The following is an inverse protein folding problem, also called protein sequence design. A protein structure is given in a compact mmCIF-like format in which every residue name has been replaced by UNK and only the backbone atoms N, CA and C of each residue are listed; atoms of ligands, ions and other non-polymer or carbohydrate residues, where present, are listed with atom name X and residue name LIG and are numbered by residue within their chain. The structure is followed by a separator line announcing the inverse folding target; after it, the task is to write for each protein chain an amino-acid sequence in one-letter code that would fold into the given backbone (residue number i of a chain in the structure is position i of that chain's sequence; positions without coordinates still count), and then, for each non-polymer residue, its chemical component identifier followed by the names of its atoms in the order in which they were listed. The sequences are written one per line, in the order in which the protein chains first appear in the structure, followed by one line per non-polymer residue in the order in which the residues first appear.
data_IF_450283418515
#
_entry.id   IF_450283418515
#
_cell.length_a   1.000
_cell.length_b   1.000
_cell.length_c   1.000
_cell.angle_alpha   90.00
_cell.angle_beta   90.00
_cell.angle_gamma   90.00
#
_symmetry.space_group_name_H-M   'P 1'
#
loop_
_entity.id
_entity.type
_entity.pdbx_description
1 polymer ?
#
# COMPACT_ATOMS: atom_id res chain seq x y z
N UNK A 1 20.70 99.98 23.98
CA UNK A 1 21.65 99.55 23.68
C UNK A 1 22.15 98.20 24.25
N UNK A 2 22.85 98.34 25.21
CA UNK A 2 23.27 96.80 26.23
C UNK A 2 22.03 96.20 26.35
N UNK A 3 21.48 97.06 27.17
CA UNK A 3 20.30 96.62 27.62
C UNK A 3 18.88 95.78 26.87
N UNK A 4 18.87 96.42 25.80
CA UNK A 4 17.91 95.98 24.49
C UNK A 4 17.96 94.79 24.21
N UNK A 5 19.76 94.26 24.06
CA UNK A 5 20.34 92.78 23.66
C UNK A 5 19.88 91.86 24.44
N UNK A 6 19.57 92.07 25.89
CA UNK A 6 20.05 91.04 27.22
C UNK A 6 18.86 90.82 27.16
N UNK A 7 17.45 91.87 26.98
CA UNK A 7 16.24 91.29 26.92
C UNK A 7 15.98 90.48 25.94
N UNK A 8 16.29 90.30 24.90
CA UNK A 8 15.84 89.61 23.39
C UNK A 8 16.60 88.41 23.50
N UNK A 9 18.06 88.39 24.44
CA UNK A 9 18.43 87.17 24.35
C UNK A 9 17.83 86.52 25.46
N UNK A 10 17.38 87.01 26.83
CA UNK A 10 16.38 86.14 27.61
C UNK A 10 15.18 85.76 27.66
N UNK A 11 14.53 86.59 25.94
CA UNK A 11 13.21 86.09 25.73
C UNK A 11 13.43 85.18 24.83
N UNK A 12 14.82 85.05 24.15
CA UNK A 12 14.76 83.96 23.26
C UNK A 12 15.06 82.67 23.79
N UNK A 13 15.74 82.55 25.39
CA UNK A 13 15.90 81.58 25.65
C UNK A 13 14.70 80.94 26.49
N UNK A 14 14.06 81.74 26.95
CA UNK A 14 12.99 81.62 27.47
C UNK A 14 11.98 81.09 26.44
N UNK A 15 11.55 80.99 25.20
CA UNK A 15 10.74 80.61 24.00
C UNK A 15 11.52 79.25 23.75
N UNK A 16 13.06 79.70 23.77
CA UNK A 16 13.29 78.22 23.25
C UNK A 16 13.92 77.09 24.29
N UNK A 17 13.62 76.98 25.66
CA UNK A 17 13.28 76.72 26.62
C UNK A 17 11.76 76.09 26.41
N UNK A 18 10.64 76.78 26.61
CA UNK A 18 9.65 75.84 26.65
C UNK A 18 9.18 75.17 25.43
N UNK A 19 10.30 75.09 24.38
CA UNK A 19 9.69 74.74 23.14
C UNK A 19 10.20 73.32 23.31
N UNK A 20 11.47 73.36 24.05
CA UNK A 20 12.20 71.85 24.40
C UNK A 20 11.76 71.07 25.75
N UNK A 21 10.81 71.81 26.11
CA UNK A 21 9.90 71.26 27.54
C UNK A 21 9.01 70.33 26.71
N UNK A 22 8.03 71.18 26.07
CA UNK A 22 6.93 70.34 24.97
C UNK A 22 7.14 69.30 24.20
N UNK A 23 8.88 69.61 23.34
CA UNK A 23 9.38 68.87 22.68
C UNK A 23 9.58 67.53 23.20
N UNK A 24 9.76 67.88 24.69
CA UNK A 24 10.60 66.67 25.23
C UNK A 24 9.27 65.48 25.90
N UNK A 25 8.32 66.29 26.30
CA UNK A 25 7.17 65.58 26.65
C UNK A 25 6.56 64.80 25.51
N UNK A 26 6.74 65.60 24.46
CA UNK A 26 5.53 64.75 23.35
C UNK A 26 6.31 63.72 22.92
N UNK A 27 7.97 63.55 22.81
CA UNK A 27 8.31 62.79 22.33
C UNK A 27 8.66 61.34 23.58
N UNK A 28 8.41 62.14 25.11
CA UNK A 28 7.94 60.61 26.06
C UNK A 28 6.62 60.06 25.53
N UNK A 29 5.99 60.78 25.47
CA UNK A 29 4.47 60.28 25.26
C UNK A 29 4.16 59.22 24.20
N UNK A 30 4.76 59.43 23.19
CA UNK A 30 4.94 58.93 21.76
C UNK A 30 5.93 57.48 22.17
N UNK A 31 6.86 57.62 22.61
CA UNK A 31 7.62 56.60 23.13
C UNK A 31 6.97 55.59 23.37
N UNK A 32 6.17 56.42 25.21
CA UNK A 32 5.56 55.29 25.65
C UNK A 32 4.38 54.83 24.66
N UNK A 33 3.62 55.05 24.30
CA UNK A 33 2.41 54.66 23.29
C UNK A 33 2.97 53.84 22.13
N UNK A 34 4.27 53.71 21.80
CA UNK A 34 4.74 52.63 20.45
C UNK A 34 5.10 51.57 21.42
N UNK A 35 5.67 51.65 22.59
CA UNK A 35 6.01 50.82 23.19
C UNK A 35 4.84 49.76 23.60
N UNK A 36 3.81 50.69 24.07
CA UNK A 36 2.49 49.98 24.62
C UNK A 36 2.00 49.39 23.61
N UNK A 37 1.98 49.72 22.04
CA UNK A 37 1.30 48.83 20.75
C UNK A 37 2.28 47.83 20.09
N UNK A 38 3.64 47.97 20.63
CA UNK A 38 4.56 46.68 20.52
C UNK A 38 4.60 45.67 21.48
N UNK A 39 4.06 46.00 22.22
CA UNK A 39 4.23 45.25 23.31
C UNK A 39 2.48 44.05 23.24
N UNK A 40 1.36 44.75 23.08
CA UNK A 40 -0.08 44.35 22.43
C UNK A 40 0.21 43.51 21.67
N UNK A 41 1.24 44.06 20.36
CA UNK A 41 1.19 43.32 18.57
C UNK A 41 2.06 41.98 19.08
N UNK A 42 2.96 42.30 19.99
CA UNK A 42 3.55 41.03 20.36
C UNK A 42 2.62 39.51 21.13
N UNK A 43 2.32 40.29 22.19
CA UNK A 43 1.47 39.20 22.83
C UNK A 43 0.37 38.42 22.12
N UNK A 44 -0.36 39.22 21.40
CA UNK A 44 -1.56 38.71 20.45
C UNK A 44 -0.67 38.02 18.61
N UNK A 45 0.26 38.08 18.71
CA UNK A 45 1.43 37.07 17.92
C UNK A 45 1.61 36.19 18.62
N UNK A 46 1.83 36.17 19.26
CA UNK A 46 2.70 35.15 20.51
C UNK A 46 1.47 34.50 20.94
N UNK A 47 0.09 34.93 21.13
CA UNK A 47 -1.04 33.94 21.53
C UNK A 47 -1.40 33.06 19.97
N UNK A 48 -1.65 33.98 19.33
CA UNK A 48 -1.76 33.09 18.13
C UNK A 48 -0.93 32.13 17.48
N UNK A 49 0.29 32.16 17.79
CA UNK A 49 1.29 31.18 17.77
C UNK A 49 0.58 29.54 18.83
N UNK A 50 0.67 30.09 19.58
CA UNK A 50 0.11 28.96 20.65
C UNK A 50 -0.59 28.44 20.89
N UNK A 51 -1.91 29.28 20.03
CA UNK A 51 -3.05 28.18 19.90
C UNK A 51 -2.97 27.72 18.29
N UNK A 52 -2.52 27.95 17.59
CA UNK A 52 -2.05 27.36 16.05
C UNK A 52 -1.14 26.32 16.80
N UNK A 53 -0.52 25.86 16.75
CA UNK A 53 0.46 25.49 17.65
C UNK A 53 -0.48 24.06 18.43
N UNK A 54 -1.01 24.61 19.17
CA UNK A 54 -1.48 23.12 20.30
C UNK A 54 -2.80 22.44 19.42
N UNK A 55 -3.46 23.80 18.48
CA UNK A 55 -4.49 23.17 17.40
C UNK A 55 -3.53 22.07 16.00
N UNK A 56 -2.16 21.75 15.49
CA UNK A 56 -1.72 21.27 15.33
C UNK A 56 -1.19 20.19 15.92
N UNK A 57 -0.48 20.40 17.19
CA UNK A 57 -0.42 19.19 17.89
C UNK A 57 -1.71 18.22 18.31
N UNK A 58 -2.97 18.62 18.41
CA UNK A 58 -3.77 17.68 18.76
C UNK A 58 -4.12 16.98 17.58
N UNK A 59 -4.31 17.71 16.10
CA UNK A 59 -4.08 17.24 15.10
C UNK A 59 -3.69 15.71 14.78
N UNK A 60 -1.64 15.91 14.88
CA UNK A 60 -1.32 15.16 14.94
C UNK A 60 -1.30 13.90 15.53
N UNK A 61 -2.04 14.08 16.86
CA UNK A 61 -1.96 12.99 17.88
C UNK A 61 -3.12 12.41 17.16
N UNK A 62 -4.36 12.58 17.30
CA UNK A 62 -5.12 12.18 16.44
C UNK A 62 -5.29 11.39 15.32
N UNK A 63 -4.47 11.72 14.23
CA UNK A 63 -4.46 11.14 12.98
C UNK A 63 -3.15 10.17 13.02
N UNK A 64 -2.36 10.26 14.42
CA UNK A 64 -1.21 9.33 14.48
C UNK A 64 -2.41 8.23 15.15
N UNK A 65 -2.93 8.20 15.96
CA UNK A 65 -3.71 7.20 16.93
C UNK A 65 -4.64 6.45 15.62
N UNK A 66 -5.10 7.65 14.89
CA UNK A 66 -6.34 7.06 13.70
C UNK A 66 -5.44 5.77 12.65
N UNK A 67 -3.83 5.88 13.02
CA UNK A 67 -3.16 5.27 11.93
C UNK A 67 -2.77 4.06 12.65
N UNK A 68 -2.28 4.30 13.43
CA UNK A 68 -1.97 3.14 14.10
C UNK A 68 -3.40 1.62 14.52
N UNK A 69 -4.26 2.25 14.90
CA UNK A 69 -5.35 1.27 14.56
C UNK A 69 -5.93 0.85 13.27
N UNK A 70 -5.82 1.62 11.90
CA UNK A 70 -5.11 0.75 11.09
C UNK A 70 -4.26 -0.14 10.58
N UNK A 71 -2.92 0.37 11.30
CA UNK A 71 -1.58 -0.52 10.99
C UNK A 71 -2.18 -1.86 12.07
N UNK A 72 -2.53 -1.77 13.26
CA UNK A 72 -2.96 -3.05 13.29
C UNK A 72 -3.72 -4.10 12.65
N UNK A 73 -5.26 -3.41 12.44
CA UNK A 73 -5.75 -4.42 11.65
C UNK A 73 -5.13 -4.86 10.32
N UNK A 74 -4.98 -4.11 9.33
CA UNK A 74 -3.97 -4.46 8.28
C UNK A 74 -3.05 -5.85 8.96
N UNK A 75 -2.14 -5.33 10.08
CA UNK A 75 -1.24 -6.68 10.16
C UNK A 75 -1.84 -8.25 10.75
N UNK A 76 -3.10 -8.08 11.25
CA UNK A 76 -3.69 -9.05 11.46
C UNK A 76 -4.41 -9.69 10.53
N UNK A 77 -5.18 -9.08 9.52
CA UNK A 77 -5.47 -9.52 7.65
C UNK A 77 -4.20 -10.21 7.39
N UNK A 78 -2.89 -9.49 7.31
CA UNK A 78 -1.90 -10.05 6.94
C UNK A 78 -1.11 -11.64 7.14
N UNK A 79 -1.35 -11.64 8.34
CA UNK A 79 -0.55 -12.80 9.36
C UNK A 79 -1.83 -13.96 8.84
N UNK A 80 -3.08 -13.26 8.48
CA UNK A 80 -4.18 -14.56 8.42
C UNK A 80 -3.68 -15.13 7.21
N UNK A 81 -3.90 -14.00 6.02
CA UNK A 81 -3.92 -14.15 4.51
C UNK A 81 -2.81 -15.12 4.52
N UNK A 82 -1.33 -14.68 5.30
CA UNK A 82 -0.11 -15.33 5.03
C UNK A 82 -0.43 -16.91 5.55
N UNK A 83 -0.58 -17.33 6.66
CA UNK A 83 -0.91 -18.71 6.85
C UNK A 83 -2.23 -19.30 6.52
N UNK A 84 -2.91 -18.42 5.90
CA UNK A 84 -3.91 -19.64 4.44
C UNK A 84 -3.08 -19.80 3.33
N UNK A 85 -2.39 -19.03 2.96
CA UNK A 85 -1.43 -18.82 1.42
C UNK A 85 0.08 -20.46 2.18
N UNK A 86 -0.18 -20.51 3.14
CA UNK A 86 1.04 -22.05 3.42
C UNK A 86 0.32 -22.65 3.10
N UNK A 87 -1.09 -22.99 4.12
CA UNK A 87 -1.71 -23.91 4.03
C UNK A 87 -2.38 -24.70 2.49
N UNK A 88 -2.15 -23.77 1.88
CA UNK A 88 -2.85 -23.79 0.15
C UNK A 88 -1.89 -24.23 -0.80
N UNK A 89 -0.74 -24.05 0.01
CA UNK A 89 0.23 -24.52 -1.01
C UNK A 89 1.17 -25.66 -0.59
N UNK A 90 1.32 -26.49 0.78
CA UNK A 90 1.16 -27.32 1.30
C UNK A 90 -0.08 -28.71 0.39
N UNK A 91 -0.89 -28.07 0.21
CA UNK A 91 -2.00 -28.85 -0.49
C UNK A 91 -2.18 -29.00 -1.54
N UNK A 92 -1.63 -27.64 -2.03
CA UNK A 92 -1.40 -27.74 -3.76
C UNK A 92 -0.06 -28.66 -4.19
N UNK A 93 0.86 -28.78 -3.37
CA UNK A 93 2.14 -29.89 -3.42
C UNK A 93 1.69 -31.54 -3.20
N UNK A 94 0.98 -31.31 -2.22
CA UNK A 94 -0.12 -32.72 -1.47
C UNK A 94 -1.10 -33.43 -3.07
N UNK A 95 -1.82 -32.27 -3.52
CA UNK A 95 -2.18 -33.02 -4.66
C UNK A 95 -1.65 -33.06 -6.38
N UNK A 96 -0.85 -32.11 -6.28
CA UNK A 96 0.19 -32.76 -7.64
C UNK A 96 1.11 -34.22 -7.28
N UNK A 97 1.57 -34.53 -6.41
CA UNK A 97 2.04 -35.55 -6.23
C UNK A 97 1.14 -36.74 -6.07
N UNK A 98 -0.33 -36.21 -5.51
CA UNK A 98 -1.22 -37.40 -5.78
C UNK A 98 -1.44 -37.68 -7.46
N UNK A 99 -1.73 -36.52 -8.04
CA UNK A 99 -2.02 -36.60 -9.47
C UNK A 99 -0.97 -37.50 -10.30
N UNK A 100 0.25 -37.16 -10.05
CA UNK A 100 1.32 -37.87 -10.39
C UNK A 100 1.71 -39.63 -10.14
N UNK A 101 1.01 -39.67 -9.23
CA UNK A 101 1.10 -41.24 -8.62
C UNK A 101 -0.53 -41.63 -9.37
N UNK A 102 -1.00 -41.41 -9.38
CA UNK A 102 -2.23 -41.99 -9.94
C UNK A 102 -2.02 -42.08 -10.87
N UNK A 103 -1.42 -41.13 -12.30
CA UNK A 103 -1.36 -41.21 -13.28
C UNK A 103 -0.31 -42.19 -13.89
N UNK A 104 0.57 -42.57 -12.91
CA UNK A 104 1.83 -44.25 -13.16
C UNK A 104 1.10 -45.16 -12.69
N UNK A 105 0.35 -45.18 -11.82
CA UNK A 105 -0.88 -46.25 -11.48
C UNK A 105 -1.23 -46.48 -12.58
N UNK A 106 -2.56 -45.72 -13.48
CA UNK A 106 -3.58 -45.96 -13.73
C UNK A 106 -2.25 -46.42 -15.62
N UNK A 107 -1.68 -45.92 -15.49
CA UNK A 107 -0.64 -45.95 -17.20
C UNK A 107 -0.40 -47.80 -16.75
N UNK A 108 0.24 -48.19 -15.72
CA UNK A 108 0.75 -49.50 -15.28
C UNK A 108 -0.22 -50.12 -15.16
N UNK A 109 -1.47 -50.26 -14.88
CA UNK A 109 -2.88 -51.52 -14.86
C UNK A 109 -3.63 -51.51 -16.61
N UNK A 110 -2.89 -50.44 -17.11
CA UNK A 110 -3.34 -50.58 -18.84
C UNK A 110 -2.05 -51.31 -19.54
N UNK A 111 -1.22 -50.89 -19.05
CA UNK A 111 -0.21 -51.80 -19.56
C UNK A 111 0.02 -53.07 -19.25
N UNK A 112 -0.40 -53.62 -17.87
CA UNK A 112 -0.57 -54.98 -17.69
C UNK A 112 -1.75 -55.59 -18.10
N UNK A 113 -2.81 -54.66 -18.36
CA UNK A 113 -4.51 -55.66 -18.48
C UNK A 113 -3.99 -55.72 -20.34
N UNK A 114 -3.57 -54.75 -20.93
CA UNK A 114 -3.14 -55.15 -22.20
C UNK A 114 -2.12 -55.89 -22.62
N UNK A 115 -1.26 -56.25 -21.92
CA UNK A 115 -0.53 -57.07 -22.27
C UNK A 115 -1.14 -58.75 -21.73
N UNK A 116 -1.66 -58.80 -20.64
CA UNK A 116 -2.18 -60.28 -20.26
C UNK A 116 -3.50 -60.40 -21.55
N UNK A 117 -4.62 -59.71 -21.67
CA UNK A 117 -5.53 -59.80 -23.11
C UNK A 117 -4.58 -59.95 -23.93
N UNK A 118 -3.33 -59.80 -24.44
CA UNK A 118 -2.59 -59.98 -25.80
C UNK A 118 -2.20 -61.39 -25.61
N UNK A 119 -1.85 -61.87 -24.32
CA UNK A 119 -1.77 -63.20 -24.29
C UNK A 119 -2.74 -63.94 -24.17
N UNK A 120 -3.42 -64.02 -23.94
CA UNK A 120 -5.15 -64.85 -23.43
C UNK A 120 -5.31 -65.16 -25.67
N UNK A 121 -5.49 -63.87 -26.06
CA UNK A 121 -5.10 -63.99 -27.46
C UNK A 121 -4.55 -64.51 -28.41
N UNK A 122 -3.00 -64.73 -28.19
CA UNK A 122 -2.02 -65.76 -28.52
C UNK A 122 -2.46 -66.93 -28.88
N UNK A 123 -3.11 -67.78 -27.59
CA UNK A 123 -3.19 -68.59 -27.03
C UNK A 123 -4.52 -69.30 -27.69
N UNK A 124 -5.43 -68.15 -28.01
CA UNK A 124 -7.02 -68.86 -28.75
C UNK A 124 -6.47 -68.97 -30.44
N UNK A 125 -5.35 -68.14 -30.85
CA UNK A 125 -4.99 -67.89 -32.25
C UNK A 125 -3.51 -68.07 -32.05
N UNK A 126 -3.08 -69.03 -32.58
CA UNK A 126 -1.54 -69.32 -32.55
C UNK A 126 -1.30 -68.67 -34.09
N UNK A 127 -1.72 -68.98 -34.87
CA UNK A 127 -1.70 -68.66 -36.56
C UNK A 127 -1.85 -67.05 -36.61
N UNK A 128 -2.14 -66.33 -35.16
CA UNK A 128 -2.14 -64.46 -35.57
C UNK A 128 -0.99 -63.80 -35.90
N UNK A 129 -0.38 -63.56 -36.76
CA UNK A 129 1.19 -62.96 -36.67
C UNK A 129 0.82 -61.59 -36.22
N UNK A 130 2.18 -61.09 -36.08
CA UNK A 130 1.69 -59.36 -35.56
C UNK A 130 1.98 -58.30 -36.42
N UNK A 131 2.05 -58.64 -37.48
CA UNK A 131 1.29 -57.91 -38.74
C UNK A 131 0.05 -57.36 -38.95
N UNK A 132 -0.56 -58.55 -38.64
CA UNK A 132 -2.03 -58.02 -38.64
C UNK A 132 -2.78 -58.00 -37.54
N UNK A 133 -2.21 -58.28 -36.61
CA UNK A 133 -2.21 -57.78 -34.82
C UNK A 133 -2.11 -56.14 -35.03
N UNK A 134 -0.82 -55.51 -35.76
CA UNK A 134 -0.75 -53.98 -35.61
C UNK A 134 -1.40 -53.09 -36.29
N UNK A 135 -2.59 -53.93 -38.04
CA UNK A 135 -3.84 -53.36 -37.83
C UNK A 135 -4.47 -52.77 -37.57
N UNK A 136 -5.17 -53.85 -36.17
CA UNK A 136 -5.75 -53.05 -35.63
C UNK A 136 -5.52 -51.89 -34.28
N UNK A 137 -5.97 -50.81 -34.95
CA UNK A 137 -5.93 -50.00 -33.89
C UNK A 137 -7.34 -49.43 -33.44
N UNK A 138 -7.37 -48.88 -32.25
CA UNK A 138 -8.59 -47.89 -31.42
C UNK A 138 -9.34 -47.43 -31.95
N UNK A 139 -8.56 -46.26 -33.20
CA UNK A 139 -9.15 -45.79 -33.78
C UNK A 139 -10.32 -46.22 -35.09
N UNK A 140 -10.12 -48.00 -35.33
CA UNK A 140 -10.63 -48.36 -36.18
C UNK A 140 -11.85 -49.33 -35.79
N UNK A 141 -13.14 -49.63 -36.68
CA UNK A 141 -13.72 -50.62 -36.26
C UNK A 141 -13.60 -51.39 -37.57
N UNK A 142 -14.94 -52.60 -36.58
CA UNK A 142 -15.25 -53.80 -37.72
C UNK A 142 -16.19 -53.47 -38.67
N UNK A 143 -16.17 -53.22 -39.73
CA UNK A 143 -17.57 -53.44 -40.77
C UNK A 143 -17.21 -54.65 -41.20
N UNK A 144 -18.72 -55.62 -41.61
CA UNK A 144 -18.48 -56.63 -42.51
C UNK A 144 -17.27 -57.43 -42.35
N UNK A 145 -16.67 -57.23 -41.59
CA UNK A 145 -15.47 -58.35 -41.16
C UNK A 145 -14.05 -57.50 -41.66
N UNK A 146 -14.23 -56.44 -42.21
CA UNK A 146 -12.96 -55.59 -42.29
C UNK A 146 -12.46 -54.32 -41.36
N UNK A 147 -11.52 -54.57 -41.00
CA UNK A 147 -11.21 -53.01 -40.26
C UNK A 147 -11.73 -51.69 -40.87
N UNK A 148 -12.14 -50.55 -40.64
CA UNK A 148 -12.20 -49.46 -41.37
C UNK A 148 -12.21 -48.41 -40.09
N UNK A 149 -12.22 -47.13 -40.75
CA UNK A 149 -11.73 -45.87 -39.59
C UNK A 149 -13.13 -45.62 -38.47
N UNK A 150 -13.13 -45.51 -37.54
CA UNK A 150 -14.29 -45.09 -36.25
C UNK A 150 -14.41 -43.68 -36.36
N UNK A 151 -15.56 -43.68 -36.90
CA UNK A 151 -16.18 -42.06 -37.23
C UNK A 151 -17.14 -42.00 -35.56
N UNK A 152 -17.20 -41.13 -34.72
CA UNK A 152 -18.31 -41.06 -33.83
C UNK A 152 -19.65 -40.79 -34.41
N UNK A 153 -20.43 -41.07 -33.56
CA UNK A 153 -21.91 -41.00 -33.91
C UNK A 153 -21.75 -39.06 -33.68
N UNK A 154 -22.54 -38.56 -34.65
CA UNK A 154 -23.19 -37.52 -34.03
C UNK A 154 -24.05 -37.05 -32.87
#
# INVERSE_FOLDING_TARGET
MVDDNLADIEKRYSETKTKLEEDIQKLKKDQEGEAERLKKEYEEKLAKVKESYAASETKLKENAAAQDEKILKLSKERDEVVLSAGTLGDEKARLENNVTELQLYAANQYDEGFSFAIEQVKLLFPDLDAGRLGEADAMNRIVDGKLVPYVPPE
#
